data_IF_037128883082
#
_entry.id   IF_037128883082
#
_cell.length_a   1.000
_cell.length_b   1.000
_cell.length_c   1.000
_cell.angle_alpha   90.00
_cell.angle_beta   90.00
_cell.angle_gamma   90.00
#
_symmetry.space_group_name_H-M   'P 1'
#
loop_
_entity.id
_entity.type
_entity.pdbx_description
1 polymer ?
#
# COMPACT_ATOMS: atom_id res chain seq x y z
N UNK A 1 18.92 -6.24 7.78
CA UNK A 1 17.61 -5.96 8.00
C UNK A 1 16.97 -5.01 7.19
N UNK A 2 16.25 -4.77 6.27
CA UNK A 2 15.41 -3.45 5.05
C UNK A 2 14.40 -2.99 6.24
N UNK A 3 14.86 -2.25 7.56
CA UNK A 3 13.30 -2.56 7.95
C UNK A 3 12.54 -1.43 7.12
N UNK A 4 11.62 -1.82 7.52
CA UNK A 4 10.17 -1.14 6.31
C UNK A 4 9.58 -0.05 6.96
N UNK A 5 9.56 0.98 6.49
CA UNK A 5 9.62 2.57 6.93
C UNK A 5 8.36 3.08 6.38
N UNK A 6 7.50 3.97 6.92
CA UNK A 6 6.69 5.24 6.21
C UNK A 6 8.34 6.14 5.65
N UNK A 7 7.61 6.67 4.22
CA UNK A 7 8.43 7.35 3.74
C UNK A 7 7.82 9.14 3.35
N UNK A 8 8.36 10.10 3.68
CA UNK A 8 8.14 11.17 3.41
C UNK A 8 8.74 12.04 2.14
N UNK A 9 7.98 12.55 1.14
CA UNK A 9 8.31 12.98 -0.29
C UNK A 9 8.52 14.16 0.16
N UNK A 10 9.62 14.73 -0.60
CA UNK A 10 9.56 16.32 -0.92
C UNK A 10 8.65 16.76 -2.39
N UNK A 11 8.24 15.92 -2.79
CA UNK A 11 7.81 16.20 -3.88
C UNK A 11 6.52 15.01 -4.07
N UNK A 12 5.14 15.49 -4.11
CA UNK A 12 4.11 14.82 -3.93
C UNK A 12 4.56 13.45 -5.07
N UNK A 13 3.78 12.35 -5.05
CA UNK A 13 3.83 11.26 -6.05
C UNK A 13 2.21 10.93 -5.95
N UNK A 14 2.42 10.86 -7.58
CA UNK A 14 1.25 10.98 -8.33
C UNK A 14 0.59 9.31 -8.53
N UNK A 15 -0.56 9.08 -8.09
CA UNK A 15 -1.19 7.79 -8.31
C UNK A 15 -2.50 8.10 -8.97
N UNK A 16 -2.87 7.24 -9.91
CA UNK A 16 -4.16 7.67 -11.10
C UNK A 16 -5.18 6.47 -9.90
N UNK A 17 -6.17 7.07 -9.68
CA UNK A 17 -7.51 5.96 -9.05
C UNK A 17 -8.66 6.17 -10.21
N UNK A 18 -8.68 4.84 -10.99
CA UNK A 18 -8.88 4.82 -12.14
C UNK A 18 -10.74 5.07 -12.01
N UNK A 19 -11.35 4.77 -10.84
CA UNK A 19 -12.61 4.37 -10.46
C UNK A 19 -13.59 6.38 -10.50
N UNK A 20 -12.63 6.93 -9.97
CA UNK A 20 -12.56 8.22 -9.84
C UNK A 20 -12.39 8.97 -10.74
N UNK A 21 -11.47 8.45 -12.14
CA UNK A 21 -11.11 9.38 -13.05
C UNK A 21 -9.89 10.30 -12.92
N UNK A 22 -9.26 10.40 -11.26
CA UNK A 22 -8.52 11.42 -11.03
C UNK A 22 -7.43 11.09 -10.80
N UNK A 23 -6.20 11.91 -10.21
CA UNK A 23 -4.76 11.49 -9.87
C UNK A 23 -5.22 12.01 -8.46
N UNK A 24 -4.62 11.14 -7.24
CA UNK A 24 -4.33 11.12 -5.90
C UNK A 24 -2.79 11.54 -5.92
N UNK A 25 -2.44 12.53 -4.83
CA UNK A 25 -1.15 13.15 -5.04
C UNK A 25 -0.65 13.07 -3.34
N UNK A 26 0.16 11.85 -3.11
CA UNK A 26 0.74 11.68 -1.90
C UNK A 26 2.05 12.19 -1.44
N UNK A 27 2.32 12.61 -0.16
CA UNK A 27 3.29 13.12 0.09
C UNK A 27 3.90 12.19 1.24
N UNK A 28 3.35 11.22 1.27
CA UNK A 28 3.94 9.72 1.88
C UNK A 28 3.34 8.51 1.32
N UNK A 29 4.75 7.74 1.96
CA UNK A 29 4.50 6.11 1.05
C UNK A 29 5.33 4.99 1.82
N UNK A 30 5.23 3.67 1.44
CA UNK A 30 5.80 2.91 1.86
C UNK A 30 6.47 1.70 0.52
N UNK A 31 7.65 1.43 0.88
CA UNK A 31 7.96 0.30 -0.34
C UNK A 31 7.83 -1.06 0.39
N UNK A 32 7.40 -1.79 -0.73
CA UNK A 32 6.71 -3.13 0.18
C UNK A 32 7.39 -4.44 -0.90
N UNK A 33 8.26 -5.06 -0.73
CA UNK A 33 9.32 -6.08 -1.60
C UNK A 33 8.00 -7.11 -2.67
N UNK A 34 8.24 -7.05 -3.71
CA UNK A 34 6.80 -8.11 -4.84
C UNK A 34 7.05 -9.08 -3.49
N UNK A 35 7.44 -10.07 -3.42
CA UNK A 35 7.47 -11.11 -2.66
C UNK A 35 6.26 -10.86 -1.54
N UNK A 36 6.54 -9.44 -0.70
CA UNK A 36 5.78 -9.59 0.36
C UNK A 36 4.23 -8.90 0.06
N UNK A 37 4.17 -8.09 -0.83
CA UNK A 37 3.03 -7.76 -1.85
C UNK A 37 2.23 -9.24 -1.90
N UNK A 38 2.90 -10.08 -2.71
CA UNK A 38 2.10 -11.47 -3.26
C UNK A 38 1.07 -11.54 -2.01
N UNK A 39 2.20 -11.99 -0.92
CA UNK A 39 1.43 -12.37 -0.01
C UNK A 39 0.32 -11.70 0.77
N UNK A 40 0.96 -10.59 1.08
CA UNK A 40 -0.61 -9.82 1.33
C UNK A 40 -1.87 -10.24 0.43
N UNK A 41 -1.91 -9.90 -0.58
CA UNK A 41 -2.97 -10.05 -0.98
C UNK A 41 -3.69 -11.38 -1.59
N UNK A 42 -2.67 -12.37 -1.09
CA UNK A 42 -3.41 -13.59 -1.29
C UNK A 42 -3.68 -13.97 0.30
N UNK A 43 -3.36 -13.39 1.28
CA UNK A 43 -3.93 -13.43 2.66
C UNK A 43 -4.98 -12.38 2.56
N UNK A 44 -5.86 -11.47 1.64
CA UNK A 44 -7.44 -10.86 1.83
C UNK A 44 -8.71 -11.57 1.61
N UNK A 45 -9.40 -11.38 2.12
CA UNK A 45 -10.57 -11.96 2.19
C UNK A 45 -11.27 -11.16 1.01
N UNK A 46 -12.43 -11.70 0.47
CA UNK A 46 -12.86 -11.36 -0.75
C UNK A 46 -13.47 -9.83 -0.18
N UNK A 47 -13.82 -9.36 0.64
CA UNK A 47 -14.47 -8.17 0.92
C UNK A 47 -13.22 -6.97 0.67
N UNK A 48 -11.80 -7.72 1.67
CA UNK A 48 -11.11 -6.51 1.57
C UNK A 48 -10.21 -6.52 0.14
N UNK A 49 -10.18 -7.57 -0.67
CA UNK A 49 -9.78 -7.78 -1.98
C UNK A 49 -10.40 -7.03 -3.05
N UNK A 50 -11.81 -7.25 -2.78
CA UNK A 50 -12.64 -6.01 -4.08
C UNK A 50 -12.82 -4.47 -3.46
N UNK A 51 -12.22 -4.34 -1.89
CA UNK A 51 -12.02 -2.70 -2.32
C UNK A 51 -10.76 -2.15 -2.50
N UNK A 52 -10.11 -3.52 -2.20
CA UNK A 52 -8.41 -2.90 -2.54
C UNK A 52 -8.87 -2.74 -4.50
N UNK A 53 -9.38 -4.00 -5.20
CA UNK A 53 -9.42 -3.27 -6.38
C UNK A 53 -10.14 -2.34 -6.74
N UNK A 54 -10.92 -1.85 -6.26
CA UNK A 54 -11.69 -0.42 -6.58
C UNK A 54 -10.67 0.75 -6.60
N UNK A 55 -9.74 0.47 -5.43
CA UNK A 55 -8.78 1.91 -5.13
C UNK A 55 -7.67 1.40 -6.45
N UNK A 56 -7.42 0.13 -6.60
CA UNK A 56 -6.37 0.18 -7.80
C UNK A 56 -6.50 -0.81 -8.62
N UNK A 57 -7.62 -0.22 -9.40
CA UNK A 57 -8.27 -1.51 -10.62
C UNK A 57 -7.59 -0.84 -11.88
N UNK A 58 -7.31 -2.44 -12.39
CA UNK A 58 -6.56 -2.31 -13.71
C UNK A 58 -4.97 -2.18 -13.05
N UNK A 59 -4.64 -2.27 -12.29
CA UNK A 59 -3.03 -1.63 -11.80
C UNK A 59 -2.78 -3.25 -11.81
N UNK A 60 -1.66 -3.06 -13.29
CA UNK A 60 -0.79 -4.84 -12.57
C UNK A 60 -0.18 -4.68 -11.91
N UNK A 61 0.19 -5.83 -10.47
CA UNK A 61 0.82 -5.81 -9.84
C UNK A 61 2.65 -6.35 -9.96
N UNK A 62 3.33 -6.13 -10.10
CA UNK A 62 4.93 -6.15 -10.81
C UNK A 62 5.76 -4.82 -9.84
N UNK A 63 6.60 -4.87 -9.77
CA UNK A 63 7.88 -4.43 -9.65
C UNK A 63 7.99 -3.04 -10.30
N UNK A 64 7.46 -1.57 -9.49
CA UNK A 64 7.20 -0.54 -9.70
C UNK A 64 6.17 0.08 -10.15
N UNK A 65 5.28 -0.81 -9.38
CA UNK A 65 3.73 -0.13 -9.45
C UNK A 65 3.78 0.43 -8.36
N UNK A 66 2.49 1.62 -8.39
CA UNK A 66 2.47 2.72 -7.58
C UNK A 66 0.81 2.22 -7.29
N UNK A 67 0.32 1.56 -5.87
CA UNK A 67 -0.91 1.94 -5.80
C UNK A 67 -1.42 2.74 -4.53
N UNK A 68 -2.53 3.18 -4.54
CA UNK A 68 -3.19 3.47 -3.40
C UNK A 68 -3.43 3.02 -2.46
N UNK A 69 -2.89 3.68 -1.37
CA UNK A 69 -3.04 3.06 -0.20
C UNK A 69 -4.20 3.92 0.82
N UNK A 70 -5.04 3.32 1.70
CA UNK A 70 -6.09 3.97 2.07
C UNK A 70 -5.72 2.92 3.77
N UNK A 71 -6.98 3.46 4.42
CA UNK A 71 -6.76 2.93 6.34
C UNK A 71 -7.12 1.49 6.40
N UNK A 72 -7.79 0.78 5.31
CA UNK A 72 -8.33 -0.36 5.33
C UNK A 72 -7.21 -1.23 4.72
N UNK A 73 -6.31 -0.97 4.30
CA UNK A 73 -5.49 -1.72 3.31
C UNK A 73 -3.81 -1.25 4.29
N UNK A 74 -3.96 0.42 5.16
CA UNK A 74 -2.76 0.30 6.13
C UNK A 74 -2.92 -1.14 7.13
N UNK A 75 -4.20 -1.35 7.39
CA UNK A 75 -4.13 -2.05 8.90
C UNK A 75 -4.20 -3.41 8.35
N UNK A 76 -4.17 -4.25 6.86
CA UNK A 76 -3.57 -5.22 6.43
C UNK A 76 -2.05 -5.23 6.42
N UNK A 77 -1.40 -4.47 5.56
CA UNK A 77 -0.25 -4.20 5.60
C UNK A 77 0.74 -4.22 7.01
N UNK A 78 0.20 -3.67 7.51
CA UNK A 78 1.00 -3.71 9.53
C UNK A 78 0.33 -4.77 9.94
N UNK A 79 -0.78 -5.43 9.80
CA UNK A 79 -0.56 -7.11 10.34
C UNK A 79 0.43 -7.62 9.62
N UNK A 80 0.48 -8.01 8.66
CA UNK A 80 1.51 -8.74 8.29
C UNK A 80 2.70 -8.76 8.34
N UNK A 81 3.00 -7.63 8.94
CA UNK A 81 4.59 -7.37 8.79
C UNK A 81 4.69 -7.33 10.67
N UNK A 82 3.44 -7.65 11.09
CA UNK A 82 4.07 -7.32 12.94
C UNK A 82 3.80 -9.10 12.96
N UNK A 83 2.68 -9.59 12.31
CA UNK A 83 2.48 -11.41 12.44
C UNK A 83 3.77 -12.24 11.72
N UNK A 84 4.43 -12.10 10.18
CA UNK A 84 5.07 -12.80 9.57
C UNK A 84 6.57 -12.60 9.79
N UNK A 85 6.98 -10.40 10.53
CA UNK A 85 8.51 -10.40 10.80
C UNK A 85 8.33 -9.96 12.07
N UNK A 86 7.62 -9.81 12.86
CA UNK A 86 7.38 -9.00 14.62
C UNK A 86 8.25 -7.43 14.13
N UNK A 87 7.52 -6.78 12.88
CA UNK A 87 8.22 -5.44 12.74
C UNK A 87 6.85 -4.72 12.48
N UNK A 88 7.21 -3.57 13.20
CA UNK A 88 6.45 -2.38 13.24
C UNK A 88 6.30 -1.19 12.42
N UNK A 89 4.91 -0.77 11.78
CA UNK A 89 5.86 0.18 10.95
C UNK A 89 5.23 1.68 11.08
N UNK A 90 5.75 2.47 11.98
CA UNK A 90 5.24 3.58 12.57
C UNK A 90 4.24 4.45 11.80
N UNK A 91 3.28 5.06 12.27
CA UNK A 91 2.24 5.94 11.47
C UNK A 91 1.87 5.61 10.07
N UNK A 92 1.88 4.05 9.95
CA UNK A 92 1.16 3.77 8.53
C UNK A 92 -0.33 3.75 8.90
N UNK A 93 -0.88 3.14 10.42
CA UNK A 93 -2.10 3.75 10.65
C UNK A 93 -2.74 4.61 11.36
N UNK A 94 -2.25 5.80 10.74
CA UNK A 94 -2.50 7.02 11.75
C UNK A 94 -4.00 7.32 10.74
N UNK A 95 -4.76 7.31 9.83
CA UNK A 95 -5.77 7.71 9.23
C UNK A 95 -5.78 8.38 7.92
N UNK A 96 -4.54 9.01 7.84
CA UNK A 96 -3.89 9.72 6.19
C UNK A 96 -3.41 8.83 5.45
N UNK A 97 -3.96 9.16 4.16
CA UNK A 97 -3.50 8.23 2.83
C UNK A 97 -2.50 8.42 2.70
N UNK A 98 -1.91 7.66 1.97
CA UNK A 98 -0.49 7.39 1.55
C UNK A 98 -0.31 6.33 -0.10
N UNK A 99 0.26 6.53 -0.42
CA UNK A 99 1.41 5.72 -1.74
C UNK A 99 2.13 4.20 -1.06
N UNK A 100 1.77 3.28 -1.93
CA UNK A 100 2.54 1.96 -1.81
C UNK A 100 3.18 1.85 -3.57
N UNK A 101 4.66 1.51 -3.14
CA UNK A 101 5.38 1.20 -4.49
C UNK A 101 5.70 -0.17 -4.00
N UNK A 102 5.67 -1.05 -4.87
CA UNK A 102 6.15 -2.55 -5.30
C UNK A 102 7.66 -2.37 -5.72
N UNK A 103 8.55 -2.84 -4.52
CA UNK A 103 10.31 -2.99 -5.15
C UNK A 103 10.69 -4.25 -5.27
#
# INVERSE_FOLDING_TARGET
>A
MNQITMIEEETPINVEHHTYKRECRYTRGIHIPFADMEKILNGMNEDALAYFEFHNIAKEIKQGTLLNGYSGFAAIIADYYKREKDIEILELTNGRDFYVKII
#
